data_IF_842382157399
#
_entry.id   IF_842382157399
#
_cell.length_a   1.000
_cell.length_b   1.000
_cell.length_c   1.000
_cell.angle_alpha   90.00
_cell.angle_beta   90.00
_cell.angle_gamma   90.00
#
_symmetry.space_group_name_H-M   'P 1'
#
loop_
_entity.id
_entity.type
_entity.pdbx_description
1 polymer ?
#
# COMPACT_ATOMS: atom_id res chain seq x y z
N UNK A 1 3.09 -5.05 -8.41
CA UNK A 1 5.13 -6.15 -9.02
C UNK A 1 5.73 -5.96 -7.62
N UNK A 2 6.61 -7.14 -7.55
CA UNK A 2 7.67 -6.74 -6.48
C UNK A 2 8.89 -5.86 -6.66
N UNK A 3 9.07 -4.67 -5.96
CA UNK A 3 10.19 -3.81 -6.72
C UNK A 3 11.25 -4.22 -5.75
N UNK A 4 12.85 -4.55 -5.89
CA UNK A 4 13.68 -4.22 -5.16
C UNK A 4 14.00 -3.05 -3.78
N UNK A 5 14.31 -3.11 -2.99
CA UNK A 5 14.56 -2.04 -2.03
C UNK A 5 15.86 -2.08 -1.42
N UNK A 6 16.36 -3.07 -1.58
CA UNK A 6 18.01 -3.33 -0.97
C UNK A 6 18.30 -4.39 -0.44
N UNK A 7 19.27 -5.49 -0.10
CA UNK A 7 19.93 -6.52 0.67
C UNK A 7 18.55 -7.52 0.98
N UNK A 8 18.47 -8.12 -0.41
CA UNK A 8 17.81 -8.86 -0.89
C UNK A 8 16.05 -8.74 -0.77
N UNK A 9 15.75 -7.40 -0.22
CA UNK A 9 14.37 -7.62 0.36
C UNK A 9 13.44 -6.55 -1.00
N UNK A 10 12.28 -7.19 -0.96
CA UNK A 10 11.94 -6.82 -1.85
C UNK A 10 10.32 -6.25 -1.33
N UNK A 11 9.85 -4.98 -1.97
CA UNK A 11 8.57 -4.08 -1.17
C UNK A 11 7.60 -4.76 -2.34
N UNK A 12 6.57 -5.01 -1.77
CA UNK A 12 5.04 -5.04 -2.81
C UNK A 12 4.55 -4.12 -3.25
N UNK A 13 4.62 -3.69 -4.87
CA UNK A 13 3.82 -2.73 -5.24
C UNK A 13 2.79 -2.85 -5.84
N UNK A 14 1.48 -2.03 -5.68
CA UNK A 14 0.67 -2.78 -6.62
C UNK A 14 -0.59 -1.29 -6.50
N UNK A 15 -1.11 -1.30 -7.37
CA UNK A 15 -1.68 0.00 -7.80
C UNK A 15 -3.43 -0.35 -7.33
N UNK A 16 -4.01 0.36 -6.28
CA UNK A 16 -5.56 0.58 -5.88
C UNK A 16 -6.11 1.40 -6.80
N UNK A 17 -7.75 1.04 -7.47
CA UNK A 17 -8.34 2.07 -8.02
C UNK A 17 -9.55 2.41 -6.93
N UNK A 18 -9.55 3.44 -5.83
CA UNK A 18 -10.39 3.44 -5.19
C UNK A 18 -11.92 4.47 -5.48
N UNK A 19 -13.11 4.07 -4.84
CA UNK A 19 -14.01 5.21 -5.27
C UNK A 19 -14.46 6.38 -3.93
N UNK A 20 -13.95 7.56 -4.13
CA UNK A 20 -13.84 8.40 -2.74
C UNK A 20 -15.08 8.43 -2.01
N UNK A 21 -15.89 8.44 -2.30
CA UNK A 21 -17.02 8.61 -1.42
C UNK A 21 -17.51 7.56 -1.17
N UNK A 22 -16.70 6.32 -0.92
CA UNK A 22 -17.39 4.92 -0.64
C UNK A 22 -15.86 4.34 0.71
N UNK A 23 -14.57 4.94 -0.24
CA UNK A 23 -13.48 4.45 0.69
C UNK A 23 -12.40 5.55 1.04
N UNK A 24 -12.15 5.38 2.21
CA UNK A 24 -11.21 6.43 2.81
C UNK A 24 -9.90 5.73 2.52
N UNK A 25 -8.84 6.38 2.00
CA UNK A 25 -7.51 5.65 2.08
C UNK A 25 -6.46 5.73 3.64
N UNK A 26 -7.19 6.43 4.22
CA UNK A 26 -6.48 6.09 5.59
C UNK A 26 -7.17 4.76 5.86
N UNK A 27 -7.87 4.51 6.12
CA UNK A 27 -8.67 3.17 6.50
C UNK A 27 -7.95 1.95 5.80
N UNK A 28 -8.03 1.99 4.15
CA UNK A 28 -7.20 1.12 3.09
C UNK A 28 -6.04 1.19 4.04
N UNK A 29 -5.52 2.07 4.31
CA UNK A 29 -3.87 1.75 5.23
C UNK A 29 -3.82 1.27 6.51
N UNK A 30 -4.40 1.68 7.25
CA UNK A 30 -4.93 1.28 8.64
C UNK A 30 -5.09 -0.42 8.64
N UNK A 31 -6.36 -0.79 7.33
CA UNK A 31 -6.73 -2.46 7.35
C UNK A 31 -5.58 -3.36 7.00
N UNK A 32 -4.53 -2.47 6.22
CA UNK A 32 -3.37 -3.05 5.52
C UNK A 32 -2.00 -3.33 6.64
N UNK A 33 -1.82 -2.55 7.33
CA UNK A 33 -1.16 -2.69 8.35
C UNK A 33 -1.01 -3.14 9.51
N UNK A 34 -2.47 -3.68 9.60
CA UNK A 34 -3.01 -4.73 10.72
C UNK A 34 -2.92 -6.14 10.20
N UNK A 35 -1.75 -6.31 9.26
CA UNK A 35 -1.20 -7.87 8.77
C UNK A 35 0.38 -7.75 9.65
N UNK A 36 0.10 -7.44 10.79
CA UNK A 36 1.50 -7.10 11.19
C UNK A 36 2.52 -8.49 10.53
N UNK A 37 2.03 -9.54 10.52
CA UNK A 37 2.65 -11.00 10.44
C UNK A 37 3.57 -10.79 8.98
N UNK A 38 3.01 -9.89 7.98
CA UNK A 38 3.51 -10.00 6.86
C UNK A 38 3.93 -8.24 5.94
N UNK A 39 2.87 -7.33 7.07
CA UNK A 39 3.14 -6.05 6.02
C UNK A 39 4.10 -5.20 7.76
N UNK A 40 5.07 -5.22 7.09
CA UNK A 40 6.19 -3.97 8.09
C UNK A 40 6.09 -2.89 8.19
N UNK A 41 5.21 -1.97 7.23
CA UNK A 41 4.71 -0.41 6.85
C UNK A 41 4.27 -0.46 5.86
N UNK A 42 3.41 0.46 5.55
CA UNK A 42 2.80 1.13 4.21
C UNK A 42 3.09 2.25 3.62
N UNK A 43 3.37 2.64 2.72
CA UNK A 43 3.87 3.78 1.76
C UNK A 43 3.20 4.07 0.99
N UNK A 44 2.46 5.38 0.94
CA UNK A 44 1.81 5.30 -1.06
C UNK A 44 2.85 6.28 -1.78
N UNK A 45 2.95 4.83 -2.84
CA UNK A 45 3.86 5.84 -3.85
C UNK A 45 4.18 6.40 -5.03
N UNK A 46 2.56 6.74 -5.29
CA UNK A 46 1.98 7.89 -5.98
C UNK A 46 0.63 7.89 -5.66
N UNK A 47 0.19 8.95 -6.14
CA UNK A 47 -1.70 9.13 -5.74
C UNK A 47 -1.90 10.59 -7.19
N UNK A 48 -2.38 9.59 -7.68
CA UNK A 48 -2.95 10.19 -8.75
C UNK A 48 -4.58 10.30 -9.48
N UNK A 49 -5.26 11.62 -9.45
CA UNK A 49 -6.63 11.33 -9.90
C UNK A 49 -6.76 11.02 -11.12
N UNK A 50 -8.13 9.99 -11.44
CA UNK A 50 -8.77 9.25 -12.34
C UNK A 50 -9.61 10.13 -13.37
#
# INVERSE_FOLDING_TARGET
KLVPVGYGIKKLQILCVVEDDKVSVDELVEKIQDFEEHVQSVDIAAFNKI
#
